data_IF_373602574121
#
_entry.id   IF_373602574121
#
_cell.length_a   1.000
_cell.length_b   1.000
_cell.length_c   1.000
_cell.angle_alpha   90.00
_cell.angle_beta   90.00
_cell.angle_gamma   90.00
#
_symmetry.space_group_name_H-M   'P 1'
#
loop_
_entity.id
_entity.type
_entity.pdbx_description
1 polymer ?
#
# COMPACT_ATOMS: atom_id res chain seq x y z
N UNK A 1 9.10 15.29 6.52
CA UNK A 1 8.91 16.14 7.37
C UNK A 1 7.92 16.22 8.35
N UNK A 2 8.20 15.88 9.16
CA UNK A 2 7.12 15.65 10.67
C UNK A 2 6.83 17.10 11.49
N UNK A 3 5.41 17.49 11.76
CA UNK A 3 5.45 18.77 11.95
C UNK A 3 6.27 18.98 13.41
N UNK A 4 6.38 20.32 13.40
CA UNK A 4 7.15 20.74 15.05
C UNK A 4 5.41 21.38 15.31
N UNK A 5 5.77 20.41 16.55
CA UNK A 5 4.52 21.20 17.86
C UNK A 5 5.14 22.51 18.18
N UNK A 6 4.19 23.44 18.67
CA UNK A 6 4.60 24.66 18.73
C UNK A 6 5.27 24.98 19.63
N UNK A 7 5.42 24.33 20.94
CA UNK A 7 5.86 24.53 22.12
C UNK A 7 7.53 23.64 22.63
N UNK A 8 8.37 22.79 21.22
CA UNK A 8 9.23 22.74 21.54
C UNK A 8 9.10 20.57 22.75
N UNK A 9 8.64 20.59 23.26
CA UNK A 9 8.08 19.19 23.68
C UNK A 9 7.76 18.09 22.67
N UNK A 10 8.56 16.82 22.82
CA UNK A 10 8.69 15.63 21.64
C UNK A 10 7.25 15.13 23.05
N UNK A 11 6.64 14.87 21.95
CA UNK A 11 5.43 14.12 22.47
C UNK A 11 6.00 12.56 23.12
N UNK A 12 5.31 11.98 23.82
CA UNK A 12 5.64 10.49 24.42
C UNK A 12 5.75 9.31 22.96
N UNK A 13 6.93 8.79 23.22
CA UNK A 13 6.93 7.61 22.41
C UNK A 13 5.38 7.32 21.83
N UNK A 14 4.29 6.84 22.54
CA UNK A 14 2.89 6.51 22.26
C UNK A 14 2.34 7.53 21.28
N UNK A 15 2.54 8.47 21.77
CA UNK A 15 1.74 9.44 21.29
C UNK A 15 2.47 10.38 19.44
N UNK A 16 3.99 9.84 19.88
CA UNK A 16 5.04 9.86 18.30
C UNK A 16 4.35 8.67 17.38
N UNK A 17 4.22 7.37 17.96
CA UNK A 17 3.46 6.62 16.92
C UNK A 17 1.88 6.80 16.83
N UNK A 18 1.02 7.25 17.68
CA UNK A 18 -0.27 7.00 17.37
C UNK A 18 -0.04 8.25 16.09
N UNK A 19 0.37 9.85 16.37
CA UNK A 19 0.90 10.64 15.08
C UNK A 19 0.87 9.77 14.02
N UNK A 20 1.77 8.97 13.70
CA UNK A 20 2.40 8.34 12.69
C UNK A 20 0.97 7.35 12.04
N UNK A 21 0.16 6.45 13.04
CA UNK A 21 -1.06 5.90 12.30
C UNK A 21 -2.12 6.38 11.97
N UNK A 22 -2.41 7.71 12.80
CA UNK A 22 -3.32 8.77 12.21
C UNK A 22 -2.76 9.13 10.49
N UNK A 23 -1.62 9.88 10.26
CA UNK A 23 -1.22 10.49 9.45
C UNK A 23 -0.81 9.24 8.33
N UNK A 24 -0.47 8.05 8.74
CA UNK A 24 -1.06 7.07 7.60
C UNK A 24 -1.93 6.86 7.01
N UNK A 25 -2.69 6.23 7.88
CA UNK A 25 -4.80 5.78 7.78
C UNK A 25 -4.93 6.96 6.89
N UNK A 26 -4.73 8.49 7.15
CA UNK A 26 -5.27 9.66 6.49
C UNK A 26 -4.37 9.60 4.83
N UNK A 27 -3.06 9.25 4.42
CA UNK A 27 -2.29 9.25 3.41
C UNK A 27 -2.96 8.06 2.35
N UNK A 28 -3.14 7.09 3.34
CA UNK A 28 -4.20 5.34 2.35
C UNK A 28 -5.65 6.15 2.59
N UNK A 29 -6.42 6.63 2.53
CA UNK A 29 -7.36 7.10 1.68
C UNK A 29 -7.07 8.21 0.76
N UNK A 30 -6.41 8.84 0.45
CA UNK A 30 -5.85 9.90 -0.58
C UNK A 30 -5.40 9.14 -1.79
N UNK A 31 -4.77 7.43 -1.42
CA UNK A 31 -4.23 6.66 -2.94
C UNK A 31 -5.37 6.68 -3.78
N UNK A 32 -4.86 6.75 -5.07
CA UNK A 32 -5.47 5.86 -6.35
C UNK A 32 -5.31 4.57 -6.04
N UNK A 33 -6.49 3.84 -6.99
CA UNK A 33 -6.59 2.41 -6.85
C UNK A 33 -5.20 2.12 -7.59
N UNK A 34 -4.88 1.15 -7.26
CA UNK A 34 -4.08 0.13 -7.66
C UNK A 34 -2.66 0.74 -7.31
N UNK A 35 -2.05 2.23 -6.51
CA UNK A 35 -1.15 2.57 -6.22
C UNK A 35 -0.29 1.58 -5.38
N UNK A 36 0.58 1.82 -4.57
CA UNK A 36 1.23 1.13 -3.28
C UNK A 36 1.94 2.19 -2.95
N UNK A 37 2.44 1.69 -1.12
CA UNK A 37 3.19 2.12 -0.61
C UNK A 37 3.77 0.89 0.04
N UNK A 38 5.18 0.88 -0.42
CA UNK A 38 6.00 -0.38 0.01
C UNK A 38 7.01 0.32 2.11
N UNK A 39 6.43 0.48 2.86
CA UNK A 39 7.38 0.67 3.95
C UNK A 39 8.37 -0.30 4.38
N UNK A 40 9.45 0.77 4.93
CA UNK A 40 10.73 -0.74 5.44
C UNK A 40 11.69 -0.17 6.12
N UNK A 41 12.62 -0.54 6.56
CA UNK A 41 13.92 -0.28 7.33
C UNK A 41 14.15 1.20 6.08
N UNK A 42 14.17 2.17 6.54
CA UNK A 42 14.96 3.52 6.09
C UNK A 42 16.45 3.58 5.25
N UNK A 43 17.14 2.84 6.30
CA UNK A 43 18.49 2.91 6.09
C UNK A 43 19.23 1.78 5.33
N UNK A 44 18.46 0.39 5.03
CA UNK A 44 18.24 -0.68 4.29
C UNK A 44 18.78 -0.51 3.08
N UNK A 45 19.41 -1.53 2.61
CA UNK A 45 19.92 -1.30 0.96
C UNK A 45 20.13 -2.53 0.49
N UNK A 46 20.00 -3.05 -0.51
CA UNK A 46 20.48 -4.19 -1.22
C UNK A 46 21.87 -4.81 -1.05
N UNK A 47 22.96 -3.76 -1.13
CA UNK A 47 24.26 -4.27 -0.88
C UNK A 47 24.42 -4.45 0.63
N UNK A 48 23.95 -4.16 1.61
CA UNK A 48 23.96 -4.27 3.40
C UNK A 48 22.95 -5.26 3.56
N UNK A 49 21.80 -5.10 2.97
CA UNK A 49 20.59 -5.69 4.23
C UNK A 49 20.55 -7.05 2.76
N UNK A 50 20.91 -7.05 2.11
CA UNK A 50 20.19 -8.42 0.58
C UNK A 50 18.93 -8.04 0.44
N UNK A 51 17.91 -8.96 0.48
CA UNK A 51 16.57 -9.49 0.55
C UNK A 51 15.86 -9.22 1.99
N UNK A 52 16.96 -9.64 3.20
CA UNK A 52 16.42 -9.67 4.63
C UNK A 52 15.86 -8.37 5.20
N UNK A 53 14.65 -7.84 5.00
CA UNK A 53 14.83 -6.80 5.50
C UNK A 53 12.79 -6.86 5.48
N UNK A 54 12.58 -6.02 7.00
CA UNK A 54 11.41 -5.82 7.72
C UNK A 54 10.96 -4.47 6.52
N UNK A 55 9.45 -5.59 6.21
CA UNK A 55 8.59 -4.58 4.75
C UNK A 55 6.80 -4.59 5.23
N UNK A 56 6.88 -3.55 4.73
CA UNK A 56 4.90 -3.69 5.41
C UNK A 56 4.42 -3.52 3.66
N UNK A 57 3.64 -3.74 2.95
CA UNK A 57 3.33 -3.32 1.71
C UNK A 57 1.77 -2.91 1.89
N UNK A 58 1.19 -1.98 1.41
CA UNK A 58 -0.04 -1.45 1.18
C UNK A 58 -0.09 -1.31 -0.20
N UNK A 59 -1.85 -1.84 -0.36
CA UNK A 59 -1.66 -1.21 -1.72
C UNK A 59 -3.68 -1.25 -1.96
N UNK A 60 -3.75 0.01 -2.59
CA UNK A 60 -5.01 0.24 -2.71
C UNK A 60 -5.43 -0.01 -3.75
N UNK A 61 -7.16 -0.60 -3.37
CA UNK A 61 -8.14 -1.74 -4.07
C UNK A 61 -9.14 -0.35 -4.50
N UNK A 62 -10.19 -1.22 -5.03
CA UNK A 62 -11.19 -0.44 -5.50
C UNK A 62 -12.11 -0.84 -4.27
N UNK A 63 -13.55 -0.28 -3.91
CA UNK A 63 -14.21 -0.02 -3.16
C UNK A 63 -13.62 0.16 -1.47
N UNK A 64 -12.72 1.04 -1.76
CA UNK A 64 -12.13 1.53 -0.43
C UNK A 64 -11.16 0.39 0.66
N UNK A 65 -10.86 -0.41 -0.17
CA UNK A 65 -10.30 -1.63 0.24
C UNK A 65 -8.59 -1.47 0.26
N UNK A 66 -8.20 -2.51 1.26
CA UNK A 66 -6.72 -2.11 1.33
C UNK A 66 -6.08 -3.46 1.04
N UNK A 67 -5.25 -4.36 0.78
CA UNK A 67 -4.05 -5.08 0.55
C UNK A 67 -2.61 -4.82 1.58
N UNK A 68 -2.84 -5.10 3.03
CA UNK A 68 -1.78 -5.32 3.38
C UNK A 68 -1.35 -6.42 3.25
N UNK A 69 0.43 -5.85 3.17
CA UNK A 69 1.08 -7.73 3.20
C UNK A 69 2.11 -7.20 4.31
N UNK A 70 2.58 -8.18 5.08
CA UNK A 70 3.86 -7.95 5.88
C UNK A 70 4.98 -9.47 5.69
N UNK A 71 6.21 -8.58 5.50
CA UNK A 71 7.19 -9.45 5.56
C UNK A 71 8.44 -9.49 6.27
N UNK A 72 9.66 -9.98 6.30
CA UNK A 72 10.81 -9.98 6.46
C UNK A 72 11.95 -10.16 5.64
N UNK A 73 11.34 -10.51 4.34
CA UNK A 73 11.80 -10.60 3.03
C UNK A 73 11.45 -9.62 2.06
N UNK A 74 11.86 -8.61 1.27
CA UNK A 74 11.90 -8.05 -0.16
C UNK A 74 10.57 -8.30 -0.67
N UNK A 75 9.87 -7.68 -0.67
CA UNK A 75 8.35 -8.10 -1.80
C UNK A 75 8.13 -7.31 -3.25
N UNK A 76 7.58 -7.90 -3.78
CA UNK A 76 7.23 -7.26 -5.14
C UNK A 76 6.17 -7.18 -4.69
N UNK A 77 5.70 -5.73 -5.96
CA UNK A 77 4.51 -5.87 -6.29
C UNK A 77 4.24 -6.63 -6.82
N UNK A 78 2.56 -7.03 -6.11
CA UNK A 78 1.95 -8.06 -7.19
C UNK A 78 1.03 -7.49 -8.25
N UNK A 79 0.89 -8.36 -8.97
CA UNK A 79 0.27 -8.39 -10.44
C UNK A 79 -1.08 -8.73 -10.30
N UNK A 80 -2.00 -8.27 -9.56
CA UNK A 80 -4.02 -8.82 -9.59
C UNK A 80 -4.61 -8.83 -10.53
N UNK A 81 -4.96 -9.90 -11.12
CA UNK A 81 -6.00 -10.28 -12.32
C UNK A 81 -7.28 -8.98 -11.72
N UNK A 82 -7.42 -8.87 -11.01
CA UNK A 82 -8.58 -7.54 -10.17
C UNK A 82 -7.50 -6.54 -9.37
N UNK A 83 -8.27 -5.66 -9.43
CA UNK A 83 -8.05 -4.30 -8.17
C UNK A 83 -9.50 -4.87 -7.07
N UNK A 84 -10.22 -5.64 -6.85
CA UNK A 84 -11.49 -5.49 -6.16
C UNK A 84 -11.27 -6.06 -4.94
N UNK A 85 -10.64 -7.08 -4.61
CA UNK A 85 -10.52 -7.87 -3.43
C UNK A 85 -11.67 -8.36 -3.24
N UNK A 86 -13.03 -8.50 -3.96
CA UNK A 86 -14.05 -8.84 -3.50
C UNK A 86 -14.56 -10.29 -2.84
N UNK A 87 -13.73 -11.09 -3.29
CA UNK A 87 -13.23 -12.67 -2.66
C UNK A 87 -12.98 -12.66 -1.26
N UNK A 88 -12.00 -11.75 -0.99
CA UNK A 88 -11.57 -12.08 -0.03
C UNK A 88 -12.20 -11.79 1.13
N UNK A 89 -12.12 -12.19 2.42
CA UNK A 89 -13.15 -12.41 3.63
C UNK A 89 -12.54 -10.53 4.32
N UNK A 90 -12.80 -9.85 4.75
CA UNK A 90 -12.36 -8.73 4.64
C UNK A 90 -11.79 -8.66 6.25
N UNK A 91 -11.41 -8.20 7.32
CA UNK A 91 -10.60 -7.93 8.02
C UNK A 91 -9.92 -9.57 9.20
N UNK A 92 -9.53 -10.42 8.14
CA UNK A 92 -9.39 -11.98 8.62
C UNK A 92 -7.49 -11.67 8.05
N UNK A 93 -6.87 -12.35 8.84
CA UNK A 93 -5.27 -12.67 8.70
C UNK A 93 -5.15 -14.08 8.27
N UNK A 94 -4.37 -13.69 6.79
CA UNK A 94 -4.22 -15.41 5.78
C UNK A 94 -2.86 -15.72 5.94
N UNK A 95 -2.41 -16.95 6.21
CA UNK A 95 -1.35 -17.96 6.02
C UNK A 95 -1.38 -18.87 4.83
N UNK A 96 -2.24 -18.52 4.16
CA UNK A 96 -2.50 -19.72 2.70
C UNK A 96 -1.50 -20.18 1.49
N UNK A 97 -0.16 -18.87 1.54
CA UNK A 97 0.76 -19.19 0.75
C UNK A 97 0.20 -18.04 -0.69
N UNK A 98 -0.91 -17.13 -0.76
CA UNK A 98 -1.10 -16.85 -1.92
C UNK A 98 0.00 -16.11 -2.56
N UNK A 99 0.64 -15.54 -1.82
CA UNK A 99 2.01 -14.58 -2.19
C UNK A 99 3.32 -15.35 -1.58
N UNK A 100 4.24 -15.56 -2.75
CA UNK A 100 5.04 -16.43 -2.00
C UNK A 100 7.08 -15.50 -1.29
N UNK A 101 6.31 -14.33 -1.56
CA UNK A 101 7.59 -13.15 -1.10
C UNK A 101 6.53 -12.88 0.20
N UNK A 102 5.71 -13.09 0.61
CA UNK A 102 4.83 -12.83 1.55
C UNK A 102 5.01 -13.34 3.03
N UNK A 103 5.83 -13.46 4.04
CA UNK A 103 6.63 -14.63 4.71
C UNK A 103 5.61 -14.13 6.05
N UNK A 104 4.63 -12.92 6.61
CA UNK A 104 4.03 -13.21 7.54
C UNK A 104 2.67 -12.93 7.08
N UNK A 105 2.00 -13.20 6.18
CA UNK A 105 0.94 -13.52 5.64
C UNK A 105 -0.03 -11.64 5.44
N UNK A 106 -1.10 -12.44 4.82
CA UNK A 106 -1.79 -10.45 4.46
C UNK A 106 -3.09 -10.49 5.47
N UNK A 107 -3.73 -8.96 4.76
CA UNK A 107 -5.23 -9.00 5.24
C UNK A 107 -6.12 -8.43 3.84
N UNK A 108 -6.87 -8.23 3.82
CA UNK A 108 -7.76 -7.08 2.87
C UNK A 108 -8.82 -6.53 3.75
N UNK A 109 -8.68 -5.08 3.86
CA UNK A 109 -9.44 -4.16 4.81
C UNK A 109 -10.18 -2.98 4.12
N UNK A 110 -11.46 -2.86 4.75
CA UNK A 110 -11.87 -1.22 4.03
C UNK A 110 -11.56 -0.28 5.48
N UNK A 111 -10.48 -0.40 6.49
CA UNK A 111 -10.43 0.44 7.40
C UNK A 111 -8.89 0.90 7.40
N UNK A 112 -8.89 1.47 6.74
CA UNK A 112 -7.11 2.41 6.75
C UNK A 112 -6.70 2.43 8.18
N UNK A 113 -7.72 3.10 9.38
CA UNK A 113 -7.09 2.94 10.81
C UNK A 113 -6.54 1.40 10.81
N UNK A 114 -6.99 0.37 10.95
CA UNK A 114 -7.13 -0.62 11.23
C UNK A 114 -5.56 -1.08 10.45
N UNK A 115 -5.56 -0.90 9.26
CA UNK A 115 -4.27 -1.14 8.17
C UNK A 115 -3.50 -0.50 8.84
N UNK A 116 -3.18 1.00 9.53
CA UNK A 116 -2.45 1.83 9.80
C UNK A 116 -1.68 1.01 11.64
N UNK A 117 -2.59 0.99 12.05
CA UNK A 117 -2.35 0.23 13.74
C UNK A 117 -1.98 -1.20 13.33
N UNK A 118 -1.75 -1.78 12.33
CA UNK A 118 -1.49 -3.13 12.39
C UNK A 118 0.12 -2.90 11.17
N UNK A 119 0.69 -1.90 10.58
CA UNK A 119 1.61 -1.25 10.39
C UNK A 119 2.50 -0.77 11.91
N UNK A 120 1.92 0.03 12.24
CA UNK A 120 2.82 0.31 13.46
C UNK A 120 2.87 -1.05 14.42
N UNK A 121 1.91 -1.64 14.76
CA UNK A 121 1.96 -2.99 15.48
C UNK A 121 3.61 -3.79 14.69
N UNK A 122 3.19 -4.16 13.58
CA UNK A 122 4.47 -4.84 12.66
C UNK A 122 5.87 -3.98 13.24
N UNK A 123 6.06 -2.76 13.15
CA UNK A 123 7.29 -2.12 12.72
C UNK A 123 7.62 -1.55 14.24
N UNK A 124 6.56 -1.61 15.19
CA UNK A 124 6.98 -1.06 16.79
C UNK A 124 7.14 -2.44 17.16
N UNK A 125 6.31 -3.32 17.42
CA UNK A 125 5.83 -4.35 18.20
C UNK A 125 6.66 -5.51 17.73
N UNK A 126 6.68 -6.01 16.91
CA UNK A 126 7.26 -7.07 16.04
C UNK A 126 8.71 -6.67 15.13
N UNK A 127 9.02 -5.98 15.16
CA UNK A 127 10.56 -5.36 14.46
C UNK A 127 11.43 -4.77 15.17
N UNK A 128 10.59 -4.29 16.98
CA UNK A 128 11.48 -3.27 17.95
C UNK A 128 11.85 -1.79 17.47
N UNK A 129 11.21 -1.34 16.20
CA UNK A 129 11.79 -0.36 15.93
C UNK A 129 11.39 1.10 17.39
N UNK A 130 12.53 1.48 17.57
CA UNK A 130 12.47 2.81 18.41
C UNK A 130 11.34 3.46 18.36
N UNK A 131 11.05 4.40 16.71
CA UNK A 131 10.48 5.72 16.72
C UNK A 131 9.94 5.32 14.91
N UNK A 132 9.35 5.72 14.56
CA UNK A 132 8.55 5.85 13.02
C UNK A 132 9.58 6.24 12.21
N UNK A 133 10.51 7.47 12.44
CA UNK A 133 11.10 7.86 11.70
C UNK A 133 11.99 6.88 11.00
N UNK A 134 12.51 5.95 11.69
CA UNK A 134 13.35 4.50 11.33
C UNK A 134 12.56 3.93 9.98
N UNK A 135 11.45 4.47 9.57
CA UNK A 135 10.65 3.65 8.72
C UNK A 135 10.76 4.36 6.95
N UNK A 136 11.26 4.29 6.10
CA UNK A 136 11.35 4.55 4.80
C UNK A 136 10.23 3.87 3.90
N UNK A 137 9.49 4.90 3.04
CA UNK A 137 8.28 4.77 2.48
C UNK A 137 9.13 4.63 0.59
N UNK A 138 8.61 3.87 -0.07
CA UNK A 138 8.83 4.00 -1.90
C UNK A 138 7.39 4.16 -1.79
N UNK A 139 6.89 4.68 -3.12
CA UNK A 139 5.51 5.12 -3.27
C UNK A 139 5.45 4.94 -4.94
N UNK A 140 4.69 3.67 -5.11
CA UNK A 140 4.38 3.40 -6.58
C UNK A 140 2.77 4.13 -6.67
N UNK A 141 2.64 4.66 -7.94
CA UNK A 141 1.76 5.29 -8.92
C UNK A 141 0.89 4.62 -9.60
N UNK A 142 0.02 3.98 -10.06
CA UNK A 142 -1.10 3.52 -11.35
C UNK A 142 -0.34 4.02 -12.26
N UNK A 143 -0.21 3.38 -13.20
CA UNK A 143 -0.43 4.27 -14.56
C UNK A 143 -1.40 4.40 -15.60
N UNK A 144 -1.81 5.26 -15.72
CA UNK A 144 -2.97 5.64 -16.84
C UNK A 144 -2.37 5.24 -18.42
N UNK A 145 -2.96 4.60 -18.75
CA UNK A 145 -3.57 4.92 -20.73
C UNK A 145 -4.17 6.03 -20.80
N UNK A 146 -4.10 6.35 -22.37
CA UNK A 146 -4.67 7.42 -22.42
C UNK A 146 -5.73 6.84 -22.91
N UNK A 147 -7.04 7.87 -22.49
CA UNK A 147 -8.70 7.53 -22.81
C UNK A 147 -8.67 8.10 -24.19
N UNK A 148 -8.04 7.46 -25.38
CA UNK A 148 -8.61 7.84 -26.40
C UNK A 148 -10.27 7.31 -27.06
N UNK A 149 -11.01 7.86 -26.58
CA UNK A 149 -12.51 7.97 -26.49
C UNK A 149 -13.28 9.00 -26.63
N UNK A 150 -12.75 10.00 -28.01
CA UNK A 150 -13.58 11.10 -28.21
C UNK A 150 -13.84 11.33 -29.87
N UNK A 151 -13.71 10.83 -30.54
CA UNK A 151 -14.48 11.35 -31.88
C UNK A 151 -13.76 11.06 -33.09
N UNK A 152 -14.00 10.06 -33.55
CA UNK A 152 -14.07 9.68 -35.44
C UNK A 152 -14.91 8.39 -35.19
N UNK A 153 -16.08 8.53 -35.12
CA UNK A 153 -17.17 7.86 -36.58
C UNK A 153 -16.38 7.55 -37.42
N UNK A 154 -16.20 6.87 -37.70
CA UNK A 154 -15.68 6.17 -39.06
C UNK A 154 -17.10 5.96 -39.98
N UNK A 155 -17.81 7.21 -40.46
CA UNK A 155 -18.74 6.69 -41.33
C UNK A 155 -18.72 6.01 -42.41
N UNK A 156 -18.55 4.70 -42.21
CA UNK A 156 -17.94 3.90 -44.19
C UNK A 156 -19.11 4.46 -45.32
N UNK A 157 -18.47 4.69 -46.16
CA UNK A 157 -19.79 5.03 -47.42
C UNK A 157 -20.57 3.53 -47.28
N UNK A 158 -21.95 4.39 -47.66
CA UNK A 158 -22.71 3.21 -47.94
C UNK A 158 -22.66 3.14 -49.27
N UNK A 159 -22.20 1.73 -49.34
CA UNK A 159 -21.76 1.63 -50.79
C UNK A 159 -22.94 0.96 -51.48
N UNK A 160 -23.78 0.89 -52.36
CA UNK A 160 -24.89 1.24 -53.27
C UNK A 160 -24.62 -0.83 -53.04
N UNK A 161 -25.90 -1.44 -52.50
CA UNK A 161 -26.49 -2.50 -52.70
C UNK A 161 -27.53 -2.14 -53.72
N UNK A 162 -27.23 -1.67 -54.97
CA UNK A 162 -28.36 -2.05 -56.16
C UNK A 162 -27.19 -2.44 -57.37
N UNK A 163 -27.21 -3.45 -57.98
CA UNK A 163 -26.98 -4.05 -59.23
C UNK A 163 -27.31 -5.60 -59.06
#
# INVERSE_FOLDING_TARGET
MVGRGDNGEYGTVDEVWEGFAGWLAARLMELPVASVIDAGRADATPATDGYDVECAQMQRLHGDRFLLRLSTTLMIIPLLDAYDGEMVEPDRWHHDGLFEDCTHGYLVSQSAVLVADLVVAWFRERCGFASPDRIGFAYMKAKSLPRTGGGARLRLPRAALDR
#
